data_IF_948616662984
#
_entry.id   IF_948616662984
#
_cell.length_a   1.000
_cell.length_b   1.000
_cell.length_c   1.000
_cell.angle_alpha   90.00
_cell.angle_beta   90.00
_cell.angle_gamma   90.00
#
_symmetry.space_group_name_H-M   'P 1'
#
loop_
_entity.id
_entity.type
_entity.pdbx_description
1 polymer ?
#
# COMPACT_ATOMS: atom_id res chain seq x y z
N UNK A 1 -4.42 7.79 -4.64
CA UNK A 1 -3.80 7.03 -6.22
C UNK A 1 -3.27 5.94 -6.10
N UNK A 2 -4.28 4.26 -6.86
CA UNK A 2 -4.39 3.63 -6.78
C UNK A 2 -3.94 2.52 -8.03
N UNK A 3 -3.04 3.26 -9.22
CA UNK A 3 -2.33 3.18 -9.92
C UNK A 3 -2.33 3.74 -11.02
N UNK A 4 -1.98 3.17 -12.07
CA UNK A 4 -1.68 4.00 -13.45
C UNK A 4 -1.78 3.37 -14.91
N UNK A 5 -1.92 3.35 -15.74
CA UNK A 5 -1.91 2.86 -17.14
C UNK A 5 -1.33 3.55 -18.09
N UNK A 6 -0.23 3.63 -19.04
CA UNK A 6 -0.32 4.18 -20.24
C UNK A 6 -1.06 4.02 -21.57
N UNK A 7 -1.37 4.97 -21.91
CA UNK A 7 -2.17 4.56 -23.38
C UNK A 7 -1.33 5.49 -24.44
N UNK A 8 -1.70 5.22 -25.77
CA UNK A 8 -1.43 6.13 -26.80
C UNK A 8 -2.89 6.96 -27.35
N UNK A 9 -2.61 7.91 -27.34
CA UNK A 9 -4.07 9.01 -27.76
C UNK A 9 -3.20 10.00 -28.81
N UNK A 10 -3.72 10.01 -30.24
CA UNK A 10 -3.02 11.04 -31.16
C UNK A 10 -1.73 10.52 -31.18
N UNK A 11 -0.92 9.58 -31.73
CA UNK A 11 0.38 9.14 -31.49
C UNK A 11 1.22 9.43 -30.45
N UNK A 12 0.32 9.60 -29.06
CA UNK A 12 1.75 10.66 -28.18
C UNK A 12 1.14 9.20 -26.87
N UNK A 13 1.79 9.00 -26.38
CA UNK A 13 1.66 8.39 -24.80
C UNK A 13 1.12 9.47 -23.77
N UNK A 14 -0.22 8.73 -23.03
CA UNK A 14 -0.67 9.85 -21.89
C UNK A 14 -0.92 8.77 -20.94
N UNK A 15 -0.18 8.94 -19.73
CA UNK A 15 -0.74 8.33 -18.35
C UNK A 15 -2.40 8.80 -17.80
N UNK A 16 -2.92 7.72 -17.86
CA UNK A 16 -4.65 7.39 -16.86
C UNK A 16 -3.76 7.13 -15.89
N UNK A 17 -4.47 7.69 -14.72
CA UNK A 17 -4.33 7.20 -13.17
C UNK A 17 -5.87 7.00 -12.78
N UNK A 18 -4.94 6.01 -11.58
CA UNK A 18 -6.27 5.16 -10.73
C UNK A 18 -6.77 6.07 -9.84
N UNK A 19 -8.13 6.17 -9.32
CA UNK A 19 -8.27 6.80 -8.00
C UNK A 19 -9.49 6.27 -7.37
N UNK A 20 -9.12 6.00 -6.31
CA UNK A 20 -10.30 5.18 -5.09
C UNK A 20 -10.94 6.08 -4.10
N UNK A 21 -11.81 6.02 -4.34
CA UNK A 21 -12.52 7.23 -3.04
C UNK A 21 -13.12 6.29 -1.93
N UNK A 22 -12.11 6.44 -0.91
CA UNK A 22 -12.43 5.79 0.37
C UNK A 22 -13.43 6.27 1.32
N UNK A 23 -14.79 6.22 0.62
CA UNK A 23 -15.71 6.73 1.63
C UNK A 23 -16.11 6.25 2.96
N UNK A 24 -15.73 4.18 2.67
CA UNK A 24 -16.27 4.11 4.13
C UNK A 24 -14.89 3.99 5.06
N UNK A 25 -13.87 4.00 4.82
CA UNK A 25 -12.91 4.27 5.93
C UNK A 25 -12.87 5.97 6.40
N UNK A 26 -13.33 7.02 5.70
CA UNK A 26 -13.77 8.19 5.60
C UNK A 26 -14.72 8.16 6.82
N UNK A 27 -15.15 7.52 6.76
CA UNK A 27 -16.55 7.91 8.03
C UNK A 27 -15.99 6.80 8.83
N UNK A 28 -15.74 6.27 9.24
CA UNK A 28 -14.69 5.59 10.19
C UNK A 28 -14.00 6.50 10.56
N UNK A 29 -12.81 6.95 10.40
CA UNK A 29 -12.04 8.18 10.82
C UNK A 29 -13.02 9.23 11.45
N UNK A 30 -13.40 9.86 10.72
CA UNK A 30 -14.57 11.16 11.19
C UNK A 30 -15.23 10.47 12.64
N UNK A 31 -15.75 9.48 12.91
CA UNK A 31 -16.45 8.97 14.03
C UNK A 31 -15.47 8.80 15.21
N UNK A 32 -13.89 8.65 14.76
CA UNK A 32 -12.90 7.77 15.50
C UNK A 32 -12.06 9.21 15.68
N UNK A 33 -12.20 10.62 15.33
CA UNK A 33 -11.47 11.59 15.90
C UNK A 33 -10.27 11.32 15.07
N UNK A 34 -9.74 10.64 13.56
CA UNK A 34 -8.33 10.03 13.00
C UNK A 34 -8.19 11.45 12.10
N UNK A 35 -6.96 11.46 12.04
CA UNK A 35 -6.38 12.28 11.37
C UNK A 35 -5.29 12.02 10.66
N UNK A 36 -5.25 11.72 8.85
CA UNK A 36 -4.63 11.24 8.02
C UNK A 36 -2.73 11.90 8.31
N UNK A 37 -1.82 11.18 8.10
CA UNK A 37 -0.59 11.71 8.36
C UNK A 37 -0.04 12.17 9.75
N UNK A 38 -1.60 11.57 10.89
CA UNK A 38 -1.13 12.25 12.37
C UNK A 38 -1.40 10.89 13.27
N UNK A 39 -2.49 10.25 12.79
CA UNK A 39 -3.15 8.59 13.59
C UNK A 39 -2.36 7.64 12.63
N UNK A 40 -2.64 8.13 11.55
CA UNK A 40 -2.71 6.84 10.24
C UNK A 40 -2.01 7.86 9.25
N UNK A 41 -1.80 6.42 8.06
CA UNK A 41 -1.42 7.19 6.43
C UNK A 41 -2.21 6.03 6.15
N UNK A 42 -2.44 6.23 4.54
CA UNK A 42 -2.98 5.37 3.40
C UNK A 42 -1.66 5.46 2.06
N UNK A 43 -0.92 3.63 2.36
CA UNK A 43 -0.11 3.85 2.09
C UNK A 43 -0.49 2.68 0.76
N UNK A 44 0.53 2.79 -0.83
CA UNK A 44 0.03 1.53 -1.76
C UNK A 44 1.02 0.60 -1.39
N UNK A 45 0.27 -0.93 -2.08
CA UNK A 45 1.20 -1.79 -1.92
C UNK A 45 1.26 -3.06 -3.36
N UNK A 46 2.02 -3.29 -3.63
CA UNK A 46 1.61 -3.74 -5.05
C UNK A 46 1.80 -5.16 -4.64
N UNK A 47 0.56 -5.96 -5.37
CA UNK A 47 0.37 -7.37 -4.73
C UNK A 47 1.75 -8.24 -5.81
N UNK A 48 2.63 -8.73 -5.63
CA UNK A 48 3.24 -9.54 -6.26
C UNK A 48 3.15 -10.63 -7.38
N UNK A 49 2.52 -10.99 -8.33
CA UNK A 49 2.43 -11.93 -8.79
C UNK A 49 3.02 -13.14 -8.97
N UNK A 50 4.27 -13.45 -8.42
CA UNK A 50 5.31 -14.72 -7.92
C UNK A 50 5.17 -15.08 -6.95
N UNK A 51 4.84 -14.18 -6.03
CA UNK A 51 4.89 -14.33 -4.46
C UNK A 51 3.77 -14.75 -3.92
N UNK A 52 2.99 -13.39 -4.38
CA UNK A 52 1.47 -12.97 -3.52
C UNK A 52 1.68 -12.55 -2.64
N UNK A 53 3.12 -11.90 -2.42
CA UNK A 53 3.28 -10.91 -0.95
C UNK A 53 2.83 -9.71 -1.22
N UNK A 54 2.42 -8.85 -0.88
CA UNK A 54 2.14 -7.20 -0.93
C UNK A 54 3.77 -6.39 -0.38
N UNK A 55 4.52 -5.92 -1.25
CA UNK A 55 5.13 -5.42 -1.71
C UNK A 55 5.10 -3.87 -1.50
N UNK A 56 5.73 -2.85 -0.63
CA UNK A 56 5.40 -1.05 -0.73
C UNK A 56 6.04 -0.58 -1.88
N UNK A 57 5.30 0.70 -2.47
CA UNK A 57 5.50 0.70 -3.29
C UNK A 57 6.83 1.21 -3.88
N UNK A 58 7.72 1.56 -2.91
CA UNK A 58 9.41 2.10 -3.12
C UNK A 58 10.17 1.11 -3.35
N UNK A 59 9.77 -0.77 -2.83
CA UNK A 59 10.36 -1.43 -2.99
C UNK A 59 10.20 -2.10 -3.91
N UNK A 60 9.12 -1.89 -4.87
CA UNK A 60 8.67 -3.04 -6.17
C UNK A 60 9.58 -2.80 -7.15
N UNK A 61 10.72 -1.89 -7.25
CA UNK A 61 11.54 -2.28 -8.94
C UNK A 61 12.70 -2.90 -8.05
N UNK A 62 13.46 -2.86 -6.96
CA UNK A 62 13.92 -4.21 -6.28
C UNK A 62 13.63 -5.64 -5.81
N UNK A 63 12.50 -5.76 -5.64
CA UNK A 63 11.79 -6.96 -5.62
C UNK A 63 11.16 -7.40 -6.73
N UNK A 64 11.06 -6.39 -7.85
CA UNK A 64 10.82 -7.45 -9.02
C UNK A 64 11.58 -7.96 -9.94
N UNK A 65 13.19 -6.65 -9.80
CA UNK A 65 14.34 -7.41 -10.44
C UNK A 65 15.24 -8.79 -9.57
N UNK A 66 14.40 -9.18 -8.26
CA UNK A 66 14.76 -10.28 -8.02
C UNK A 66 13.88 -11.59 -8.56
N UNK A 67 12.65 -11.23 -9.18
CA UNK A 67 11.94 -12.23 -10.03
C UNK A 67 12.57 -12.60 -11.53
N UNK A 68 13.21 -11.42 -11.70
CA UNK A 68 13.65 -10.72 -13.23
C UNK A 68 13.10 -10.64 -14.10
N UNK A 69 12.37 -9.44 -13.33
CA UNK A 69 11.07 -8.67 -13.91
C UNK A 69 11.45 -7.11 -13.47
N UNK A 70 11.69 -6.39 -14.62
CA UNK A 70 11.58 -4.78 -15.12
C UNK A 70 10.63 -3.71 -15.04
N UNK A 71 10.48 -3.57 -13.71
CA UNK A 71 9.36 -2.15 -13.66
C UNK A 71 9.37 -1.22 -14.88
N UNK A 72 10.46 -0.75 -15.71
CA UNK A 72 10.43 0.02 -17.12
C UNK A 72 9.91 -0.48 -17.94
N UNK A 73 9.72 -2.11 -17.97
CA UNK A 73 8.91 -2.37 -19.14
C UNK A 73 7.11 -2.76 -18.92
N UNK A 74 7.12 -2.31 -17.85
CA UNK A 74 5.71 -2.09 -17.29
C UNK A 74 4.60 -0.83 -18.22
N UNK A 75 3.36 -0.43 -18.60
CA UNK A 75 2.65 0.00 -19.12
C UNK A 75 1.73 0.67 -17.82
N UNK A 76 1.71 -0.30 -17.20
CA UNK A 76 0.68 -0.33 -16.14
C UNK A 76 0.91 -1.11 -14.46
N UNK A 77 0.13 -0.50 -13.64
CA UNK A 77 0.61 -1.08 -12.29
C UNK A 77 -0.60 -0.88 -11.11
N UNK A 78 -0.86 -1.77 -10.82
CA UNK A 78 -2.36 -1.03 -9.60
C UNK A 78 -1.81 -1.66 -8.61
N UNK A 79 -1.74 -1.01 -7.63
CA UNK A 79 -1.97 -1.34 -5.93
C UNK A 79 -3.05 -1.14 -5.07
N UNK A 80 -2.85 -1.77 -4.03
CA UNK A 80 -3.73 -2.16 -2.48
C UNK A 80 -3.44 -1.16 -2.01
N UNK A 81 -4.82 -0.21 -1.29
CA UNK A 81 -4.07 0.63 -0.26
C UNK A 81 -4.71 -0.01 0.97
N UNK A 82 -3.38 0.23 1.84
CA UNK A 82 -3.79 -0.12 3.09
C UNK A 82 -3.29 1.49 4.03
N UNK A 83 -4.07 1.11 5.29
CA UNK A 83 -4.27 2.02 6.17
C UNK A 83 -3.08 1.36 7.09
N UNK A 84 -1.54 2.33 7.60
CA UNK A 84 -0.81 2.15 8.41
C UNK A 84 -1.43 3.16 9.72
N UNK A 85 -1.92 2.42 10.36
CA UNK A 85 -2.72 2.71 11.54
C UNK A 85 -1.39 2.79 12.24
N UNK A 86 -0.83 4.29 13.50
CA UNK A 86 -0.47 4.18 14.15
C UNK A 86 -0.07 4.68 15.70
N UNK A 87 -1.79 4.43 15.78
CA UNK A 87 -2.38 4.23 17.24
C UNK A 87 -3.05 2.49 17.78
N UNK A 88 -3.01 1.99 16.93
CA UNK A 88 -3.05 0.69 17.13
C UNK A 88 -1.91 -0.29 16.37
N UNK A 89 -0.93 0.52 15.87
CA UNK A 89 0.39 -0.39 15.72
C UNK A 89 -0.14 -1.55 14.47
N UNK A 90 -1.11 -1.17 13.82
CA UNK A 90 -1.94 -2.26 12.78
C UNK A 90 -1.97 -1.35 11.90
N UNK A 91 -1.87 -2.50 10.66
CA UNK A 91 -2.34 -2.22 9.37
C UNK A 91 -4.30 -2.22 8.75
N UNK A 92 -4.56 -1.57 8.48
CA UNK A 92 -5.77 -2.33 8.11
C UNK A 92 -6.38 -2.19 6.32
N UNK A 93 -6.98 -2.87 5.45
CA UNK A 93 -7.13 -2.74 3.99
C UNK A 93 -8.40 -1.57 4.33
N UNK A 94 -9.00 -1.49 2.73
CA UNK A 94 -9.60 -0.48 2.37
C UNK A 94 -11.33 -0.74 2.99
N UNK A 95 -11.66 -1.62 3.63
CA UNK A 95 -13.08 -1.83 4.44
C UNK A 95 -12.52 -1.94 5.91
N UNK A 96 -11.35 -1.53 6.27
CA UNK A 96 -11.24 -1.44 7.92
C UNK A 96 -10.49 -3.01 8.32
N UNK A 97 -10.42 -4.17 7.66
CA UNK A 97 -10.24 -5.18 8.11
C UNK A 97 -9.08 -5.12 8.27
N UNK A 98 -8.28 -5.98 9.07
CA UNK A 98 -7.02 -6.29 9.83
C UNK A 98 -6.23 -7.39 8.70
N UNK A 99 -4.75 -6.79 8.38
CA UNK A 99 -3.99 -7.09 7.59
C UNK A 99 -2.91 -7.89 8.20
N UNK A 100 -2.97 -9.20 8.41
CA UNK A 100 -1.40 -9.55 9.18
C UNK A 100 -0.47 -9.48 8.01
N UNK A 101 0.78 -9.07 8.99
CA UNK A 101 2.42 -8.71 8.38
C UNK A 101 2.88 -9.63 7.78
N UNK A 102 2.39 -10.77 8.15
CA UNK A 102 3.13 -12.05 7.05
C UNK A 102 2.42 -12.17 5.59
N UNK A 103 1.70 -11.26 5.65
CA UNK A 103 0.86 -10.59 4.17
C UNK A 103 1.80 -10.24 3.24
N UNK A 104 2.75 -9.65 3.68
CA UNK A 104 3.55 -8.23 3.20
C UNK A 104 5.40 -9.23 3.26
N UNK A 105 6.17 -8.60 2.54
CA UNK A 105 7.49 -9.16 1.70
C UNK A 105 8.12 -8.60 2.84
N UNK A 106 9.06 -9.64 2.95
CA UNK A 106 10.06 -9.23 4.31
C UNK A 106 10.47 -7.94 4.36
N UNK A 107 10.83 -7.27 3.18
CA UNK A 107 11.38 -5.55 2.60
C UNK A 107 10.89 -4.93 3.25
N UNK A 108 8.71 -5.29 3.19
CA UNK A 108 7.97 -4.52 3.49
C UNK A 108 7.79 -4.34 5.01
N UNK A 109 7.73 -5.86 5.50
CA UNK A 109 7.90 -5.88 6.69
C UNK A 109 9.39 -4.76 8.07
N UNK A 110 10.40 -4.84 7.07
CA UNK A 110 11.04 -4.10 7.99
C UNK A 110 10.46 -2.42 7.64
N UNK A 111 10.26 -1.99 6.54
CA UNK A 111 9.44 -0.64 6.21
C UNK A 111 7.98 -0.39 7.21
N UNK A 112 7.29 -1.82 7.25
CA UNK A 112 6.11 -1.62 8.22
C UNK A 112 6.81 -1.47 9.95
N UNK A 113 7.78 -1.79 10.17
CA UNK A 113 8.51 -1.99 11.48
C UNK A 113 8.65 0.16 11.28
N UNK A 114 9.55 -0.13 10.86
CA UNK A 114 9.73 1.51 10.53
C UNK A 114 8.71 2.66 11.09
N UNK A 115 8.09 1.92 10.55
CA UNK A 115 6.74 3.27 10.36
C UNK A 115 5.32 3.43 11.16
N UNK A 116 5.22 1.61 11.60
CA UNK A 116 4.61 1.55 12.93
C UNK A 116 5.44 1.93 14.44
N UNK A 117 6.76 1.36 14.56
CA UNK A 117 7.26 0.90 15.30
C UNK A 117 7.37 -0.44 16.25
N UNK A 118 8.03 -0.37 17.43
CA UNK A 118 7.82 -2.19 18.14
C UNK A 118 6.22 -2.05 18.60
N UNK A 119 5.93 -3.84 18.19
CA UNK A 119 4.41 -3.68 18.70
C UNK A 119 3.97 -2.86 19.74
N UNK A 120 3.36 -2.28 20.77
CA UNK A 120 3.32 -1.86 21.67
C UNK A 120 2.60 -3.30 22.92
N UNK A 121 3.63 -3.97 23.46
CA UNK A 121 3.45 -5.54 24.29
C UNK A 121 2.29 -4.82 25.12
N UNK A 122 0.94 -5.07 24.73
CA UNK A 122 0.03 -4.73 25.85
C UNK A 122 0.56 -5.88 26.77
N UNK A 123 0.62 -4.82 27.96
CA UNK A 123 1.21 -5.14 29.48
C UNK A 123 -0.32 -5.36 30.06
N UNK A 124 -0.63 -6.66 30.06
CA UNK A 124 -1.98 -6.78 30.66
C UNK A 124 -1.80 -6.90 32.43
#
# INVERSE_FOLDING_TARGET
>A
WSGFKVLERDGKLIQEDFYEYLGGLLVRHLKNNMMNGQDYVFWQFYKCEKCGKYVDIESVPEHLAKHGISVAEKDSEEYEIFELNFLEGKIFNKFGEEVPQNKFAPESQAFLKEMLGEPKVQEE
#
